data_IF_662109845277
#
_entry.id   IF_662109845277
#
_cell.length_a   1.000
_cell.length_b   1.000
_cell.length_c   1.000
_cell.angle_alpha   90.00
_cell.angle_beta   90.00
_cell.angle_gamma   90.00
#
_symmetry.space_group_name_H-M   'P 1'
#
loop_
_entity.id
_entity.type
_entity.pdbx_description
1 polymer ?
#
# COMPACT_ATOMS: atom_id res chain seq x y z
N UNK A 1 -1.15 -19.89 -34.75
CA UNK A 1 -1.73 -20.53 -33.76
C UNK A 1 -3.10 -21.86 -33.98
N UNK A 2 -3.15 -22.39 -33.81
CA UNK A 2 -4.08 -23.63 -33.83
C UNK A 2 -5.11 -22.96 -32.68
N UNK A 3 -6.41 -24.05 -33.18
CA UNK A 3 -7.69 -23.29 -32.57
C UNK A 3 -7.93 -23.84 -31.03
N UNK A 4 -7.29 -25.05 -30.90
CA UNK A 4 -6.73 -25.52 -29.05
C UNK A 4 -6.02 -24.68 -28.38
N UNK A 5 -4.88 -24.21 -29.17
CA UNK A 5 -3.32 -23.16 -27.96
C UNK A 5 -4.36 -21.75 -28.24
N UNK A 6 -5.33 -21.77 -29.20
CA UNK A 6 -5.62 -20.23 -28.82
C UNK A 6 -7.04 -20.49 -27.72
N UNK A 7 -7.94 -21.76 -27.49
CA UNK A 7 -8.73 -21.39 -26.63
C UNK A 7 -8.21 -21.95 -24.88
N UNK A 8 -6.66 -22.25 -24.94
CA UNK A 8 -5.99 -22.67 -23.93
C UNK A 8 -5.62 -20.91 -23.50
N UNK A 9 -5.15 -20.45 -24.20
CA UNK A 9 -4.34 -18.77 -24.17
C UNK A 9 -5.57 -18.23 -23.72
N UNK A 10 -6.94 -18.09 -24.32
CA UNK A 10 -7.87 -17.14 -24.20
C UNK A 10 -8.77 -17.30 -22.52
N UNK A 11 -8.74 -19.23 -22.20
CA UNK A 11 -9.25 -19.38 -20.59
C UNK A 11 -8.16 -19.13 -19.74
N UNK A 12 -6.50 -19.01 -20.03
CA UNK A 12 -5.43 -18.39 -18.73
C UNK A 12 -5.73 -17.03 -19.25
N UNK A 13 -6.13 -16.26 -20.34
CA UNK A 13 -6.25 -14.82 -19.91
C UNK A 13 -7.43 -14.29 -19.44
N UNK A 14 -8.76 -14.89 -18.85
CA UNK A 14 -9.71 -14.94 -18.53
C UNK A 14 -9.84 -15.13 -17.38
N UNK A 15 -8.90 -16.04 -16.68
CA UNK A 15 -8.70 -16.33 -15.26
C UNK A 15 -7.15 -15.06 -14.50
N UNK A 16 -6.51 -14.48 -15.52
CA UNK A 16 -5.48 -13.92 -15.11
C UNK A 16 -6.43 -12.94 -14.29
N UNK A 17 -5.38 -12.99 -13.03
CA UNK A 17 -5.58 -11.84 -11.83
C UNK A 17 -4.46 -10.47 -12.68
N UNK A 18 -5.56 -9.21 -12.52
CA UNK A 18 -5.28 -8.00 -12.96
C UNK A 18 -5.20 -6.58 -12.13
N UNK A 19 -3.97 -6.08 -11.90
CA UNK A 19 -3.69 -4.91 -10.98
C UNK A 19 -3.24 -3.99 -11.92
N UNK A 20 -3.87 -2.97 -11.38
CA UNK A 20 -2.95 -1.61 -12.02
C UNK A 20 -2.32 -0.90 -10.75
N UNK A 21 -1.53 -0.14 -10.75
CA UNK A 21 -0.32 0.49 -9.43
C UNK A 21 -0.53 1.84 -9.71
N UNK A 22 -0.39 2.19 -8.97
CA UNK A 22 0.58 3.85 -9.20
C UNK A 22 1.49 3.87 -7.61
N UNK A 23 2.03 5.36 -7.72
CA UNK A 23 2.92 5.76 -6.65
C UNK A 23 2.72 6.86 -6.70
N UNK A 24 3.10 7.50 -5.81
CA UNK A 24 2.64 8.64 -4.72
C UNK A 24 4.42 9.16 -4.05
N UNK A 25 4.44 10.26 -3.64
CA UNK A 25 5.04 10.93 -2.57
C UNK A 25 4.49 12.13 -1.40
N UNK A 26 5.37 11.82 0.04
CA UNK A 26 5.00 12.77 0.61
C UNK A 26 5.99 13.30 1.51
N UNK A 27 5.81 14.32 1.89
CA UNK A 27 7.02 14.90 3.15
C UNK A 27 6.32 14.43 4.08
N UNK A 28 6.88 14.03 5.39
CA UNK A 28 6.38 13.93 6.56
C UNK A 28 7.03 13.84 7.81
N UNK A 29 6.43 13.95 8.94
CA UNK A 29 7.41 13.78 10.52
C UNK A 29 7.00 12.62 11.20
N UNK A 30 7.75 12.03 11.92
CA UNK A 30 6.89 11.03 13.26
C UNK A 30 8.16 10.54 13.86
N UNK A 31 8.60 10.07 14.79
CA UNK A 31 8.85 9.43 16.11
C UNK A 31 8.47 8.24 16.07
N UNK A 32 9.17 7.19 16.56
CA UNK A 32 9.72 6.12 17.50
C UNK A 32 9.82 6.04 18.75
N UNK A 33 8.73 6.67 19.88
CA UNK A 33 8.80 6.38 21.01
C UNK A 33 9.88 5.66 22.23
N UNK A 34 9.49 4.65 21.87
CA UNK A 34 10.09 3.09 22.00
C UNK A 34 11.44 3.00 22.20
N UNK A 35 12.25 3.64 21.42
CA UNK A 35 13.47 3.71 21.08
C UNK A 35 14.55 4.45 21.65
N UNK A 36 13.74 5.41 22.54
CA UNK A 36 14.29 6.07 23.76
C UNK A 36 14.35 5.27 24.97
N UNK A 37 13.27 4.03 25.26
CA UNK A 37 13.32 3.83 26.34
C UNK A 37 13.41 2.01 26.29
N UNK A 38 13.79 1.58 24.85
CA UNK A 38 14.01 -0.15 24.99
C UNK A 38 15.47 0.28 25.39
N UNK A 39 16.39 -0.41 25.55
CA UNK A 39 17.82 -0.88 26.04
C UNK A 39 18.29 -1.75 24.61
N UNK A 40 16.84 -2.54 23.92
CA UNK A 40 17.84 -2.97 22.48
C UNK A 40 17.61 -2.37 21.51
N UNK A 41 17.08 -1.09 21.44
CA UNK A 41 17.51 -0.24 20.48
C UNK A 41 17.95 1.15 20.60
N UNK A 42 18.90 0.89 21.91
CA UNK A 42 19.89 2.03 21.84
C UNK A 42 20.91 2.45 21.02
N UNK A 43 21.35 1.53 20.20
CA UNK A 43 21.87 2.14 19.06
C UNK A 43 21.25 2.91 17.95
N UNK A 44 19.44 2.67 17.89
CA UNK A 44 18.77 3.66 17.14
C UNK A 44 17.87 4.97 18.00
N UNK A 45 18.36 5.07 19.04
CA UNK A 45 17.83 5.86 20.36
C UNK A 45 17.38 7.25 19.17
N UNK A 46 17.88 8.06 18.54
CA UNK A 46 17.83 8.55 17.50
C UNK A 46 16.54 8.98 16.50
N UNK A 47 15.93 7.46 16.38
CA UNK A 47 14.32 7.50 16.14
C UNK A 47 13.25 7.98 16.89
N UNK A 48 13.81 7.91 18.18
CA UNK A 48 12.76 8.32 19.11
C UNK A 48 11.96 9.88 19.28
N UNK A 49 13.47 10.33 18.50
CA UNK A 49 13.48 11.91 18.48
C UNK A 49 12.27 12.84 16.99
N UNK A 50 11.91 12.83 16.93
CA UNK A 50 10.81 13.45 15.74
C UNK A 50 11.64 13.86 14.14
N UNK A 51 11.41 12.93 13.40
CA UNK A 51 12.53 12.88 12.40
C UNK A 51 11.38 13.22 10.86
N UNK A 52 12.11 13.72 9.82
CA UNK A 52 11.52 13.97 8.65
C UNK A 52 11.95 12.97 7.84
N UNK A 53 10.98 12.62 6.79
CA UNK A 53 11.11 11.61 5.54
C UNK A 53 10.68 12.00 4.70
N UNK A 54 11.23 11.94 3.06
CA UNK A 54 9.71 11.54 1.96
C UNK A 54 9.50 10.41 1.86
N UNK A 55 8.20 10.08 2.68
CA UNK A 55 7.17 8.74 2.30
C UNK A 55 6.95 8.51 0.73
N UNK A 56 7.08 7.11 0.34
CA UNK A 56 6.85 6.78 -1.12
C UNK A 56 5.97 6.03 -0.33
N UNK A 57 4.84 6.38 -1.67
CA UNK A 57 4.00 4.70 -1.59
C UNK A 57 3.65 4.25 -3.33
N UNK A 58 3.57 3.07 -3.07
CA UNK A 58 2.91 2.33 -4.19
C UNK A 58 1.74 1.52 -4.08
N UNK A 59 0.89 1.64 -4.51
CA UNK A 59 -0.72 0.65 -4.58
C UNK A 59 -1.09 -0.01 -5.33
N UNK A 60 -1.12 -1.11 -5.40
CA UNK A 60 -1.68 -1.92 -6.22
C UNK A 60 -2.71 -2.60 -5.73
N UNK A 61 -4.22 -2.26 -6.73
CA UNK A 61 -4.96 -3.17 -6.61
C UNK A 61 -5.95 -3.61 -8.44
N UNK A 62 -6.76 -4.56 -7.45
CA UNK A 62 -7.34 -5.77 -8.06
C UNK A 62 -8.66 -4.75 -9.65
N UNK A 63 -8.18 -5.27 -10.96
CA UNK A 63 -9.00 -5.19 -11.67
C UNK A 63 -9.81 -5.94 -12.24
N UNK A 64 -11.17 -6.09 -13.07
CA UNK A 64 -11.67 -6.96 -13.27
C UNK A 64 -12.31 -7.07 -14.72
N UNK A 65 -11.60 -5.79 -15.59
CA UNK A 65 -11.08 -5.90 -17.30
C UNK A 65 -10.43 -5.19 -17.61
N UNK A 66 -9.92 -5.08 -18.93
CA UNK A 66 -9.21 -4.48 -19.18
C UNK A 66 -9.20 -2.76 -19.86
N UNK A 67 -10.04 -2.61 -19.58
CA UNK A 67 -10.14 -1.09 -20.12
C UNK A 67 -10.81 0.25 -19.42
N UNK A 68 -9.74 -0.06 -18.29
CA UNK A 68 -9.95 1.51 -17.76
C UNK A 68 -10.86 1.50 -16.30
N UNK A 69 -11.08 0.02 -15.96
CA UNK A 69 -12.33 0.12 -15.05
C UNK A 69 -11.84 0.91 -13.56
N UNK A 70 -10.71 1.21 -13.08
CA UNK A 70 -10.16 1.96 -12.44
C UNK A 70 -9.25 2.78 -13.18
N UNK A 71 -9.26 4.09 -13.45
CA UNK A 71 -8.32 4.79 -14.26
C UNK A 71 -7.08 5.02 -13.00
N UNK A 72 -5.98 4.76 -13.59
CA UNK A 72 -5.27 5.04 -12.62
C UNK A 72 -4.85 6.81 -11.96
N UNK A 73 -4.46 7.43 -13.12
CA UNK A 73 -4.16 9.16 -12.64
C UNK A 73 -5.52 9.59 -12.24
N UNK A 74 -7.08 8.95 -12.12
CA UNK A 74 -7.62 9.53 -11.33
C UNK A 74 -7.71 8.59 -9.76
N UNK A 75 -7.23 7.59 -9.72
CA UNK A 75 -6.84 6.61 -8.64
C UNK A 75 -5.90 7.70 -8.00
N UNK A 76 -4.49 7.55 -8.52
CA UNK A 76 -3.43 8.51 -7.84
C UNK A 76 -3.70 9.74 -7.07
N UNK A 77 -4.98 10.36 -8.20
CA UNK A 77 -4.81 11.98 -7.46
C UNK A 77 -5.80 11.80 -6.64
N UNK A 78 -6.96 10.85 -6.51
CA UNK A 78 -7.75 10.42 -5.40
C UNK A 78 -6.72 10.33 -3.79
N UNK A 79 -5.86 9.57 -3.93
CA UNK A 79 -5.17 9.06 -2.86
C UNK A 79 -3.96 10.03 -2.83
N UNK A 80 -3.60 11.11 -3.32
CA UNK A 80 -3.05 12.11 -3.00
C UNK A 80 -3.93 13.23 -2.14
N UNK A 81 -4.92 13.31 -2.47
CA UNK A 81 -5.94 14.41 -2.34
C UNK A 81 -6.65 13.87 -0.45
N UNK A 82 -6.10 12.37 -0.32
CA UNK A 82 -6.27 12.20 0.98
C UNK A 82 -4.96 12.58 1.96
N UNK A 83 -4.17 12.98 1.61
CA UNK A 83 -3.10 13.37 2.63
C UNK A 83 -2.84 15.11 2.25
N UNK A 84 -3.80 15.87 1.81
CA UNK A 84 -3.54 17.08 0.76
C UNK A 84 -4.32 18.02 2.00
N UNK A 85 -4.41 17.89 3.62
CA UNK A 85 -5.45 18.70 4.31
C UNK A 85 -4.98 20.02 5.20
N UNK A 86 -4.22 20.57 3.78
CA UNK A 86 -3.20 22.07 4.77
C UNK A 86 -2.02 21.77 5.07
N UNK A 87 -1.80 21.07 5.39
CA UNK A 87 0.18 21.13 5.82
C UNK A 87 0.94 20.10 4.34
N UNK A 88 1.78 20.90 4.50
CA UNK A 88 2.81 20.33 2.86
C UNK A 88 3.67 19.34 3.92
N UNK A 89 3.82 19.15 4.94
CA UNK A 89 4.49 18.30 5.10
C UNK A 89 3.70 17.28 6.35
N UNK A 90 3.46 16.63 6.27
CA UNK A 90 2.19 15.10 7.25
C UNK A 90 2.52 14.74 8.74
N UNK A 91 2.18 15.30 9.38
CA UNK A 91 2.18 15.24 10.54
C UNK A 91 1.68 13.37 11.04
N UNK A 92 2.62 12.51 11.02
CA UNK A 92 2.76 11.33 11.32
C UNK A 92 2.69 10.87 12.68
N UNK A 93 3.18 11.31 13.64
CA UNK A 93 3.12 11.69 14.96
C UNK A 93 3.81 9.84 15.42
N UNK A 94 3.62 8.88 15.81
CA UNK A 94 4.27 7.64 16.12
C UNK A 94 4.41 6.66 14.94
N UNK A 95 3.19 7.29 13.59
CA UNK A 95 2.84 5.83 13.12
C UNK A 95 4.32 5.46 12.15
N UNK A 96 4.34 4.32 12.12
CA UNK A 96 5.40 3.25 11.59
C UNK A 96 4.79 3.17 10.13
N UNK A 97 5.49 2.48 8.85
CA UNK A 97 5.40 2.68 7.60
C UNK A 97 4.03 1.34 7.39
N UNK A 98 3.92 0.37 8.15
CA UNK A 98 2.99 -0.34 8.07
C UNK A 98 1.50 0.25 9.05
N UNK A 99 1.95 1.13 10.16
CA UNK A 99 0.48 1.82 10.27
C UNK A 99 -0.31 2.78 9.51
N UNK A 100 0.90 3.25 8.96
CA UNK A 100 0.40 4.68 7.56
C UNK A 100 -0.26 3.57 6.56
N UNK A 101 0.30 2.44 6.18
CA UNK A 101 -0.27 1.41 4.94
C UNK A 101 -1.89 1.48 5.49
N UNK A 102 -1.76 0.34 6.62
CA UNK A 102 -3.14 0.00 7.43
C UNK A 102 -4.18 1.42 7.12
N UNK A 103 -3.66 2.49 7.55
CA UNK A 103 -4.79 3.34 7.34
C UNK A 103 -4.92 4.00 6.52
N UNK A 104 -4.46 3.56 5.39
CA UNK A 104 -4.79 4.05 3.72
C UNK A 104 -5.80 2.75 3.04
N UNK A 105 -5.40 1.80 3.31
CA UNK A 105 -6.18 0.42 2.98
C UNK A 105 -7.44 0.72 3.34
N UNK A 106 -7.91 1.22 4.92
CA UNK A 106 -9.22 1.25 5.01
C UNK A 106 -10.06 2.48 4.65
N UNK A 107 -9.31 3.68 3.93
CA UNK A 107 -10.09 4.38 2.94
C UNK A 107 -9.96 3.67 1.49
N UNK A 108 -8.92 2.85 0.90
CA UNK A 108 -9.43 2.48 -0.32
C UNK A 108 -10.29 1.05 -0.31
N UNK A 109 -10.13 0.33 1.11
CA UNK A 109 -11.22 -0.56 1.49
C UNK A 109 -12.79 0.13 1.34
N UNK A 110 -12.87 1.01 1.51
CA UNK A 110 -14.36 1.74 2.06
C UNK A 110 -15.12 2.50 0.20
N UNK A 111 -13.93 2.71 -0.87
CA UNK A 111 -13.96 3.36 -1.89
C UNK A 111 -14.10 1.93 -2.57
N UNK A 112 -13.34 0.86 -2.86
CA UNK A 112 -12.79 -0.03 -3.46
C UNK A 112 -13.47 -1.66 -2.91
N UNK A 113 -14.45 -1.72 -2.08
CA UNK A 113 -14.52 -3.13 -1.65
C UNK A 113 -14.39 -4.41 -2.33
N UNK A 114 -13.68 -5.25 -1.61
CA UNK A 114 -13.88 -6.73 -1.77
C UNK A 114 -12.74 -7.04 -2.89
N UNK A 115 -11.74 -6.12 -3.06
CA UNK A 115 -10.07 -6.10 -3.62
C UNK A 115 -9.36 -6.61 -2.55
N UNK A 116 -8.35 -7.45 -3.89
CA UNK A 116 -6.97 -7.82 -3.42
C UNK A 116 -6.54 -6.20 -3.57
N UNK A 117 -5.31 -5.73 -2.37
CA UNK A 117 -4.69 -4.65 -2.57
C UNK A 117 -3.34 -4.58 -2.15
N UNK A 118 -2.15 -4.20 -2.67
CA UNK A 118 -1.40 -4.44 -1.87
C UNK A 118 -0.60 -3.05 -2.01
N UNK A 119 -0.39 -2.56 -0.62
CA UNK A 119 0.68 -1.36 -0.10
C UNK A 119 1.94 -1.13 0.22
N UNK A 120 2.88 -0.59 -0.21
CA UNK A 120 4.17 -0.10 -0.02
C UNK A 120 4.46 0.93 0.37
N UNK A 121 5.10 1.27 1.98
CA UNK A 121 5.33 2.35 1.72
C UNK A 121 6.64 2.64 2.56
N UNK A 122 7.71 3.41 1.95
CA UNK A 122 8.99 3.80 2.62
C UNK A 122 9.54 4.68 2.83
N UNK A 123 10.42 4.85 3.46
CA UNK A 123 11.09 6.30 4.02
C UNK A 123 12.19 6.64 2.76
N UNK A 124 12.23 7.48 2.37
CA UNK A 124 13.00 8.32 1.37
C UNK A 124 13.87 7.06 0.39
N UNK A 125 12.85 5.75 -0.29
CA UNK A 125 12.89 4.22 -0.86
C UNK A 125 13.95 3.99 -0.53
N UNK A 126 14.52 3.95 1.05
CA UNK A 126 15.93 2.93 1.05
C UNK A 126 15.41 2.06 2.01
N UNK A 127 14.20 1.77 2.54
CA UNK A 127 13.48 0.82 3.63
C UNK A 127 11.95 1.53 3.86
N UNK A 128 11.32 0.46 4.05
CA UNK A 128 9.59 0.43 4.40
C UNK A 128 9.02 -1.07 4.62
N UNK A 129 7.87 -1.16 4.74
CA UNK A 129 6.75 -2.15 4.28
C UNK A 129 6.35 -2.17 3.52
N UNK A 130 5.53 -3.80 3.00
CA UNK A 130 5.12 -3.63 2.08
C UNK A 130 3.37 -4.93 2.43
N UNK A 131 2.93 -4.86 2.47
CA UNK A 131 1.16 -5.26 2.75
C UNK A 131 0.67 -5.56 1.84
N UNK A 132 0.09 -7.27 1.98
CA UNK A 132 -0.91 -7.35 1.06
C UNK A 132 -1.93 -7.47 1.96
N UNK A 133 -3.16 -6.92 1.55
CA UNK A 133 -4.16 -7.16 1.93
C UNK A 133 -5.74 -8.15 1.13
N UNK A 134 -5.43 -9.05 1.37
CA UNK A 134 -6.56 -10.06 0.27
C UNK A 134 -7.37 -10.88 0.99
N UNK A 135 -8.74 -10.52 0.05
CA UNK A 135 -10.14 -10.53 0.61
C UNK A 135 -10.66 -12.05 0.80
N UNK A 136 -9.35 -12.95 0.60
CA UNK A 136 -9.40 -14.61 0.72
C UNK A 136 -8.06 -14.77 1.09
N UNK A 137 -8.40 -15.58 2.59
CA UNK A 137 -7.27 -16.45 2.88
C UNK A 137 -7.43 -17.85 3.10
N UNK A 138 -6.23 -18.56 1.75
CA UNK A 138 -6.04 -19.64 1.93
C UNK A 138 -6.32 -20.56 2.76
N UNK A 139 -6.10 -20.60 3.87
CA UNK A 139 -5.25 -21.00 5.29
C UNK A 139 -6.83 -20.91 6.17
N UNK A 140 -7.75 -20.17 5.80
CA UNK A 140 -8.78 -20.26 7.09
C UNK A 140 -9.59 -21.37 6.97
N UNK A 141 -9.62 -22.18 5.70
CA UNK A 141 -10.29 -23.09 6.05
C UNK A 141 -9.74 -24.23 7.04
N UNK A 142 -8.75 -24.16 6.88
CA UNK A 142 -7.52 -25.07 7.75
C UNK A 142 -7.59 -24.86 9.38
N UNK A 143 -8.94 -24.09 9.90
CA UNK A 143 -8.60 -24.23 11.65
C UNK A 143 -9.39 -25.28 11.75
N UNK A 144 -8.91 -25.95 12.22
CA UNK A 144 -9.03 -27.10 12.82
C UNK A 144 -9.55 -27.08 14.32
#
# INVERSE_FOLDING_TARGET
>A
MILEERATVDRIMERAARQIWITFQREGIHKYPAALEDPGLADVSFLGYPHRHIFHFRVSIDVFHNDREIEFIQFKRWLEGLYSGGNAVLELDYRSCEMIADDLYVQIANRYPGRNVTISVSEDNENGCQITYATHQPYQSIKI
#
